data_IF_468570631216
#
_entry.id   IF_468570631216
#
_cell.length_a   1.000
_cell.length_b   1.000
_cell.length_c   1.000
_cell.angle_alpha   90.00
_cell.angle_beta   90.00
_cell.angle_gamma   90.00
#
_symmetry.space_group_name_H-M   'P 1'
#
loop_
_entity.id
_entity.type
_entity.pdbx_description
1 polymer ?
#
# COMPACT_ATOMS: atom_id res chain seq x y z
N UNK A 1 9.89 -5.92 -4.62
CA UNK A 1 9.88 -6.38 -5.74
C UNK A 1 8.14 -7.44 -5.51
N UNK A 2 7.18 -6.91 -6.40
CA UNK A 2 6.15 -7.86 -6.23
C UNK A 2 6.49 -9.18 -6.89
N UNK A 3 5.99 -10.33 -6.45
CA UNK A 3 6.21 -11.53 -6.85
C UNK A 3 5.59 -12.14 -8.10
N UNK A 4 4.72 -11.52 -8.59
CA UNK A 4 3.73 -11.64 -9.33
C UNK A 4 4.06 -10.52 -11.01
N UNK A 5 4.84 -9.87 -10.63
CA UNK A 5 5.66 -9.33 -12.06
C UNK A 5 4.38 -8.04 -12.61
N UNK A 6 3.30 -8.10 -11.76
CA UNK A 6 2.15 -7.16 -12.03
C UNK A 6 2.50 -5.72 -12.09
N UNK A 7 3.97 -5.44 -10.81
CA UNK A 7 3.84 -4.00 -10.75
C UNK A 7 5.09 -3.50 -9.44
N UNK A 8 5.08 -2.63 -8.80
CA UNK A 8 4.99 -2.10 -8.04
C UNK A 8 4.32 -1.34 -6.84
N UNK A 9 4.71 -1.61 -5.44
CA UNK A 9 3.98 -0.69 -4.45
C UNK A 9 4.60 0.54 -4.15
N UNK A 10 3.88 1.84 -4.04
CA UNK A 10 4.78 2.91 -4.04
C UNK A 10 3.69 3.40 -2.93
N UNK A 11 4.53 4.26 -1.54
CA UNK A 11 3.88 5.07 -0.71
C UNK A 11 4.01 6.54 -0.66
N UNK A 12 2.85 7.11 -1.07
CA UNK A 12 2.51 8.78 -1.55
C UNK A 12 2.35 9.10 -0.38
N UNK A 13 3.31 9.82 0.37
CA UNK A 13 3.04 10.98 1.09
C UNK A 13 3.01 12.38 1.19
N UNK A 14 1.19 12.65 0.59
CA UNK A 14 0.74 13.96 0.59
C UNK A 14 0.61 14.90 1.51
N UNK A 15 0.28 15.79 1.47
CA UNK A 15 -0.31 16.81 2.48
C UNK A 15 -1.14 16.68 3.59
N UNK A 16 -2.02 15.67 2.93
CA UNK A 16 -3.18 15.60 3.94
C UNK A 16 -3.72 13.78 4.07
N UNK A 17 -2.12 12.94 4.17
CA UNK A 17 -2.09 11.51 4.49
C UNK A 17 -1.32 11.17 3.55
N UNK A 18 -1.61 9.42 3.53
CA UNK A 18 -1.30 8.25 3.16
C UNK A 18 -1.59 7.84 2.02
N UNK A 19 -1.01 7.21 0.96
CA UNK A 19 -1.98 6.77 -0.15
C UNK A 19 -0.89 6.07 -0.78
N UNK A 20 -1.46 4.15 -0.59
CA UNK A 20 -0.75 3.10 -0.82
C UNK A 20 -1.19 3.11 -2.71
N UNK A 21 0.11 2.96 -3.46
CA UNK A 21 -0.36 2.75 -4.93
C UNK A 21 0.06 1.87 -5.49
N UNK A 22 -0.18 1.24 -6.76
CA UNK A 22 0.12 0.12 -7.00
C UNK A 22 0.55 0.53 -8.88
N UNK A 23 1.80 0.61 -9.02
CA UNK A 23 2.75 0.95 -10.23
C UNK A 23 2.63 0.04 -11.05
N UNK A 24 1.87 -0.13 -12.35
CA UNK A 24 2.09 -1.67 -13.50
C UNK A 24 3.33 -1.48 -14.01
N UNK A 25 3.69 -2.56 -15.02
CA UNK A 25 5.20 -2.07 -15.56
C UNK A 25 4.75 -1.22 -17.00
N UNK A 26 3.72 -0.74 -17.20
CA UNK A 26 3.31 0.58 -18.18
C UNK A 26 3.52 1.58 -17.82
N UNK A 27 3.30 2.00 -16.20
CA UNK A 27 3.50 3.21 -15.48
C UNK A 27 2.28 3.88 -14.96
N UNK A 28 1.17 3.39 -15.49
CA UNK A 28 -0.01 3.27 -14.92
C UNK A 28 -0.16 2.86 -13.16
N UNK A 29 -0.55 4.12 -12.43
CA UNK A 29 -0.95 4.47 -11.08
C UNK A 29 -2.46 4.02 -10.55
N UNK A 30 -2.60 2.96 -9.38
CA UNK A 30 -4.18 2.82 -9.70
C UNK A 30 -3.82 2.88 -7.85
N UNK A 31 -4.55 3.08 -7.22
CA UNK A 31 -4.95 3.80 -5.61
C UNK A 31 -5.63 2.57 -5.09
N UNK A 32 -4.96 1.82 -4.16
CA UNK A 32 -5.23 0.33 -3.28
C UNK A 32 -5.73 1.28 -1.95
N UNK A 33 -5.16 1.81 -1.26
CA UNK A 33 -5.55 2.82 -0.18
C UNK A 33 -5.25 3.46 0.25
N UNK A 34 -6.13 4.51 0.73
CA UNK A 34 -5.67 5.73 1.79
C UNK A 34 -6.04 5.79 3.04
N UNK A 35 -5.18 6.86 3.71
CA UNK A 35 -5.13 7.08 4.78
C UNK A 35 -5.23 8.61 5.17
N UNK A 36 -5.89 9.54 6.02
CA UNK A 36 -6.20 10.55 6.20
C UNK A 36 -4.88 11.35 7.14
N UNK A 37 -4.86 10.24 7.70
CA UNK A 37 -3.39 10.18 8.79
C UNK A 37 -2.54 9.99 8.29
N UNK A 38 -0.97 11.17 8.76
CA UNK A 38 -0.13 10.92 8.50
C UNK A 38 1.04 9.84 9.34
N UNK A 39 2.22 9.09 8.39
CA UNK A 39 3.09 8.62 9.49
C UNK A 39 3.89 7.78 8.25
N UNK A 40 3.83 6.23 8.83
CA UNK A 40 4.55 5.24 8.01
C UNK A 40 3.45 4.44 7.53
N UNK A 41 4.06 4.15 5.88
CA UNK A 41 2.97 2.63 5.18
C UNK A 41 3.75 1.93 5.06
N UNK A 42 3.75 0.52 4.84
CA UNK A 42 4.40 -0.60 4.85
C UNK A 42 3.03 -1.37 3.51
N UNK A 43 3.56 -2.30 2.75
CA UNK A 43 2.83 -3.02 1.70
C UNK A 43 3.53 -4.42 1.67
N UNK A 44 3.05 -5.58 1.70
CA UNK A 44 3.72 -6.62 1.22
C UNK A 44 3.07 -7.66 0.67
N UNK A 45 2.69 -8.19 -0.57
CA UNK A 45 1.94 -9.31 -1.25
C UNK A 45 2.09 -10.82 -0.60
N UNK A 46 1.34 -11.64 -0.44
CA UNK A 46 1.25 -13.10 -0.19
C UNK A 46 1.88 -13.70 -1.61
N UNK A 47 3.19 -15.08 -1.29
CA UNK A 47 4.11 -15.24 -2.47
C UNK A 47 2.45 -16.35 -3.47
N UNK A 48 1.43 -16.39 -3.10
CA UNK A 48 0.39 -16.48 -4.05
C UNK A 48 -0.78 -15.82 -4.30
N UNK A 49 -0.14 -14.30 -4.46
CA UNK A 49 -1.05 -13.36 -5.47
C UNK A 49 -2.41 -13.11 -4.75
N UNK A 50 -2.61 -13.16 -3.85
CA UNK A 50 -3.76 -12.90 -3.31
C UNK A 50 -4.54 -12.24 -2.43
N UNK A 51 -3.47 -12.26 -1.19
CA UNK A 51 -3.51 -11.34 -0.31
C UNK A 51 -2.34 -10.30 -0.52
N UNK A 52 -2.94 -8.97 0.18
CA UNK A 52 -2.12 -8.09 0.45
C UNK A 52 -1.54 -7.21 1.88
N UNK A 53 -0.81 -7.36 2.58
CA UNK A 53 -1.08 -7.44 4.02
C UNK A 53 -0.64 -5.42 3.69
N UNK A 54 -1.12 -4.73 4.75
CA UNK A 54 -0.91 -3.17 4.66
C UNK A 54 -1.11 -3.20 5.96
N UNK A 55 0.60 -1.98 6.49
CA UNK A 55 0.34 -1.79 7.50
C UNK A 55 0.84 -0.42 7.82
N UNK A 56 0.46 0.31 8.70
CA UNK A 56 0.30 2.25 8.89
C UNK A 56 0.96 2.32 10.26
N UNK A 57 1.37 3.01 10.44
CA UNK A 57 1.87 3.83 11.56
C UNK A 57 1.28 5.08 11.42
N UNK A 58 0.84 5.48 12.21
CA UNK A 58 0.61 7.33 12.74
C UNK A 58 1.56 8.28 13.50
N UNK A 59 1.81 9.35 13.18
CA UNK A 59 2.51 10.16 14.13
C UNK A 59 1.78 10.34 15.95
N UNK A 60 0.88 10.08 15.66
CA UNK A 60 -0.32 10.21 16.48
C UNK A 60 -0.28 8.64 17.71
N UNK A 61 1.09 8.26 17.34
CA UNK A 61 0.78 6.83 17.98
C UNK A 61 -0.02 5.76 18.00
N UNK A 62 -0.88 5.38 16.61
CA UNK A 62 -1.97 4.71 16.46
C UNK A 62 -1.01 3.92 15.49
N UNK A 63 -1.25 2.62 15.52
CA UNK A 63 -0.63 1.56 14.47
C UNK A 63 -1.81 0.78 14.17
N UNK A 64 -2.09 0.15 12.89
CA UNK A 64 -3.44 0.01 12.13
C UNK A 64 -2.86 -1.09 11.32
N UNK A 65 -3.31 -2.48 11.02
CA UNK A 65 -2.91 -3.10 9.97
C UNK A 65 -4.34 -3.99 9.28
N UNK A 66 -4.27 -4.00 7.97
CA UNK A 66 -5.37 -4.46 7.24
C UNK A 66 -4.89 -5.18 6.14
N UNK A 67 -5.44 -6.31 5.93
CA UNK A 67 -5.67 -7.24 4.79
C UNK A 67 -6.54 -6.98 3.46
N UNK A 68 -6.32 -6.75 2.31
CA UNK A 68 -6.61 -6.77 0.91
C UNK A 68 -6.73 -7.91 0.39
N UNK A 69 -7.99 -8.46 -0.30
CA UNK A 69 -7.92 -9.41 -0.81
C UNK A 69 -8.39 -9.03 -2.35
N UNK A 70 -8.15 -10.12 -3.35
CA UNK A 70 -8.19 -9.89 -4.71
C UNK A 70 -8.12 -8.33 -5.27
N UNK A 71 -6.78 -7.85 -5.24
CA UNK A 71 -6.61 -6.91 -5.66
C UNK A 71 -5.35 -6.68 -7.24
#
# INVERSE_FOLDING_TARGET
>A
MGRDGKGFYVADHRKRGLTLLQLDLHGKAHVLWENPVRGGIWARPSPDGRHLAIASSSTSNSNNAWMMESF
#
